data_IF_707842260757
#
_entry.id   IF_707842260757
#
_cell.length_a   1.000
_cell.length_b   1.000
_cell.length_c   1.000
_cell.angle_alpha   90.00
_cell.angle_beta   90.00
_cell.angle_gamma   90.00
#
_symmetry.space_group_name_H-M   'P 1'
#
loop_
_entity.id
_entity.type
_entity.pdbx_description
1 polymer ?
#
# COMPACT_ATOMS: atom_id res chain seq x y z
N UNK A 1 9.96 -4.91 -22.98
CA UNK A 1 8.96 -5.64 -22.31
C UNK A 1 7.80 -6.20 -23.71
N UNK A 2 8.23 -7.44 -23.61
CA UNK A 2 6.70 -8.25 -24.30
C UNK A 2 5.85 -8.00 -23.67
N UNK A 3 4.95 -6.94 -24.34
CA UNK A 3 3.78 -7.17 -24.30
C UNK A 3 2.42 -8.45 -24.01
N UNK A 4 1.89 -8.35 -23.42
CA UNK A 4 0.84 -10.05 -23.24
C UNK A 4 0.24 -9.82 -24.54
N UNK A 5 0.42 -11.09 -24.89
CA UNK A 5 -0.77 -11.22 -25.76
C UNK A 5 -2.27 -11.46 -25.51
N UNK A 6 -3.14 -10.80 -26.76
CA UNK A 6 -4.40 -10.34 -26.71
C UNK A 6 -5.18 -11.42 -25.59
N UNK A 7 -4.83 -12.98 -25.87
CA UNK A 7 -5.36 -14.13 -24.93
C UNK A 7 -5.15 -14.20 -23.65
N UNK A 8 -3.79 -13.68 -23.16
CA UNK A 8 -3.18 -13.56 -22.33
C UNK A 8 -4.18 -12.77 -21.43
N UNK A 9 -4.21 -11.24 -21.93
CA UNK A 9 -4.58 -10.30 -21.46
C UNK A 9 -6.38 -10.72 -21.28
N UNK A 10 -7.26 -11.27 -22.09
CA UNK A 10 -8.63 -11.86 -21.79
C UNK A 10 -8.61 -12.60 -20.06
N UNK A 11 -7.87 -13.54 -20.38
CA UNK A 11 -8.12 -14.69 -18.93
C UNK A 11 -7.59 -14.15 -18.08
N UNK A 12 -7.27 -12.85 -17.84
CA UNK A 12 -6.61 -12.35 -16.57
C UNK A 12 -7.92 -10.90 -16.24
N UNK A 13 -8.74 -10.89 -17.08
CA UNK A 13 -9.70 -9.36 -16.78
C UNK A 13 -11.10 -10.18 -16.45
N UNK A 14 -11.61 -9.25 -15.51
CA UNK A 14 -12.66 -9.98 -15.17
C UNK A 14 -13.98 -9.71 -15.81
N UNK A 15 -15.36 -10.35 -16.27
CA UNK A 15 -16.07 -10.50 -17.13
C UNK A 15 -16.73 -9.19 -17.17
N UNK A 16 -17.00 -8.35 -16.10
CA UNK A 16 -17.32 -6.88 -16.86
C UNK A 16 -16.40 -5.86 -16.17
N UNK A 17 -14.89 -6.55 -16.35
CA UNK A 17 -13.87 -5.03 -16.74
C UNK A 17 -13.61 -4.35 -18.14
N UNK A 18 -12.72 -3.79 -18.23
CA UNK A 18 -12.28 -3.42 -19.19
C UNK A 18 -11.81 -4.02 -20.31
N UNK A 19 -12.11 -3.32 -21.54
CA UNK A 19 -12.38 -4.38 -22.98
C UNK A 19 -10.39 -4.34 -22.88
N UNK A 20 -10.30 -5.22 -24.36
CA UNK A 20 -8.42 -5.61 -24.45
C UNK A 20 -7.97 -4.41 -24.91
N UNK A 21 -8.53 -3.78 -25.70
CA UNK A 21 -8.35 -2.50 -26.34
C UNK A 21 -8.26 -1.29 -25.34
N UNK A 22 -9.00 -1.29 -24.62
CA UNK A 22 -8.63 -0.13 -23.19
C UNK A 22 -7.68 -0.52 -22.63
N UNK A 23 -7.07 -1.73 -22.02
CA UNK A 23 -6.13 -2.14 -20.77
C UNK A 23 -4.90 -1.67 -22.01
N UNK A 24 -5.08 -2.15 -23.48
CA UNK A 24 -3.66 -1.91 -24.22
C UNK A 24 -3.55 -0.12 -24.53
N UNK A 25 -4.21 0.82 -24.67
CA UNK A 25 -4.31 1.74 -24.49
C UNK A 25 -3.81 2.57 -23.32
N UNK A 26 -4.09 2.14 -21.86
CA UNK A 26 -3.45 2.64 -20.77
C UNK A 26 -2.24 1.61 -20.45
N UNK A 27 -1.95 0.38 -21.25
CA UNK A 27 -0.37 0.10 -20.46
C UNK A 27 0.10 0.99 -21.89
N UNK A 28 -0.24 1.32 -22.94
CA UNK A 28 0.48 2.12 -23.71
C UNK A 28 0.92 3.68 -23.35
N UNK A 29 0.02 4.38 -22.46
CA UNK A 29 -0.01 4.94 -21.92
C UNK A 29 0.76 5.64 -20.89
N UNK A 30 0.72 4.59 -19.65
CA UNK A 30 1.03 4.51 -18.49
C UNK A 30 2.57 3.54 -18.78
N UNK A 31 3.02 3.47 -19.50
CA UNK A 31 4.07 2.46 -19.66
C UNK A 31 5.13 2.93 -18.79
N UNK A 32 6.16 1.95 -18.06
CA UNK A 32 7.28 2.21 -17.01
C UNK A 32 6.47 3.23 -15.43
N UNK A 33 5.05 3.55 -15.60
CA UNK A 33 4.82 4.44 -14.78
C UNK A 33 3.99 3.52 -13.45
N UNK A 34 3.78 4.69 -12.03
CA UNK A 34 3.50 4.09 -11.17
C UNK A 34 2.48 4.36 -10.98
N UNK A 35 1.63 3.42 -10.27
CA UNK A 35 0.10 3.34 -10.06
C UNK A 35 0.30 3.66 -8.12
N UNK A 36 0.06 4.79 -8.00
CA UNK A 36 -0.31 4.71 -6.39
C UNK A 36 -1.87 4.37 -6.23
N UNK A 37 -1.60 3.37 -5.13
CA UNK A 37 -3.40 3.51 -4.79
C UNK A 37 -3.87 2.88 -3.49
N UNK A 38 -4.43 4.19 -3.15
CA UNK A 38 -4.40 4.30 -1.24
C UNK A 38 -5.45 3.40 -1.07
N UNK A 39 -5.23 2.64 -0.16
CA UNK A 39 -6.05 1.92 0.36
C UNK A 39 -6.61 2.47 1.52
N UNK A 40 -7.81 2.76 2.01
CA UNK A 40 -8.64 3.49 3.11
C UNK A 40 -9.49 1.88 4.28
N UNK A 41 -9.12 2.46 5.70
CA UNK A 41 -9.80 1.55 6.71
C UNK A 41 -10.40 0.61 6.65
N UNK A 42 -11.53 1.11 5.39
CA UNK A 42 -12.81 0.24 6.06
C UNK A 42 -12.94 -1.27 4.77
N UNK A 43 -12.17 -1.22 3.15
CA UNK A 43 -11.60 -2.48 2.74
C UNK A 43 -10.84 -2.96 3.31
N UNK A 44 -9.90 -2.57 4.45
CA UNK A 44 -8.55 -3.31 5.17
C UNK A 44 -9.60 -3.74 6.56
N UNK A 45 -10.79 -3.65 6.87
CA UNK A 45 -11.07 -4.81 7.74
C UNK A 45 -11.99 -5.73 7.73
N UNK A 46 -12.65 -5.44 6.35
CA UNK A 46 -13.75 -6.55 6.18
C UNK A 46 -12.68 -7.74 5.08
N UNK A 47 -13.06 -8.81 5.61
CA UNK A 47 -11.88 -9.94 5.01
C UNK A 47 -12.09 -9.88 3.31
N UNK A 48 -13.52 -9.97 3.46
CA UNK A 48 -13.93 -10.39 1.47
C UNK A 48 -13.42 -9.12 1.07
N UNK A 49 -13.86 -7.65 1.07
CA UNK A 49 -13.22 -6.61 0.37
C UNK A 49 -11.68 -6.79 0.84
N UNK A 50 -10.94 -7.29 1.46
CA UNK A 50 -9.59 -7.23 1.80
C UNK A 50 -9.03 -8.19 0.80
N UNK A 51 -9.46 -9.56 0.30
CA UNK A 51 -9.50 -10.73 -0.61
C UNK A 51 -9.45 -9.76 -1.85
N UNK A 52 -10.75 -9.21 -2.30
CA UNK A 52 -11.01 -8.54 -3.47
C UNK A 52 -9.68 -7.61 -4.07
N UNK A 53 -9.40 -6.68 -3.07
CA UNK A 53 -8.32 -5.90 -3.03
C UNK A 53 -7.17 -6.22 -3.78
N UNK A 54 -6.76 -7.23 -2.78
CA UNK A 54 -5.25 -8.18 -3.70
C UNK A 54 -5.43 -8.62 -4.47
N UNK A 55 -6.65 -9.37 -5.30
CA UNK A 55 -6.44 -9.77 -6.13
C UNK A 55 -7.19 -8.63 -7.37
N UNK A 56 -7.55 -7.85 -7.26
CA UNK A 56 -7.62 -6.43 -8.33
C UNK A 56 -6.00 -6.32 -8.38
N UNK A 57 -5.35 -6.01 -7.48
CA UNK A 57 -3.54 -5.25 -7.33
C UNK A 57 -3.13 -6.37 -7.80
N UNK A 58 -2.93 -7.64 -8.42
CA UNK A 58 -2.17 -8.93 -8.81
C UNK A 58 -2.38 -8.72 -10.30
N UNK A 59 -4.00 -8.25 -10.53
CA UNK A 59 -4.49 -8.30 -12.13
C UNK A 59 -3.84 -6.73 -12.78
N UNK A 60 -3.50 -6.05 -11.81
CA UNK A 60 -2.75 -4.87 -12.11
C UNK A 60 -1.46 -4.84 -12.38
N UNK A 61 -0.76 -5.89 -11.48
CA UNK A 61 0.82 -6.35 -11.64
C UNK A 61 1.08 -7.60 -13.00
N UNK A 62 0.36 -8.71 -13.13
CA UNK A 62 -0.03 -9.14 -14.54
C UNK A 62 -0.43 -8.38 -15.58
N UNK A 63 -1.07 -7.35 -15.51
CA UNK A 63 -1.06 -6.42 -16.98
C UNK A 63 0.08 -5.72 -17.16
N UNK A 64 1.15 -6.04 -15.98
CA UNK A 64 2.34 -5.21 -16.50
C UNK A 64 2.63 -3.45 -15.53
N UNK A 65 1.44 -3.00 -15.10
CA UNK A 65 1.76 -2.16 -14.25
C UNK A 65 2.76 -2.38 -13.01
N UNK A 66 3.08 -0.90 -12.65
CA UNK A 66 3.25 -1.02 -10.99
C UNK A 66 3.03 -0.36 -9.88
N UNK A 67 1.73 -1.58 -9.40
CA UNK A 67 1.03 -0.55 -8.31
C UNK A 67 2.37 -0.41 -6.86
N UNK A 68 2.06 0.77 -6.48
CA UNK A 68 2.20 0.75 -5.34
C UNK A 68 1.06 1.62 -4.35
N UNK A 69 0.84 0.12 -3.26
CA UNK A 69 0.10 0.66 -2.20
C UNK A 69 0.30 1.48 -1.21
N UNK A 70 -0.34 2.40 -0.58
CA UNK A 70 -0.54 3.43 0.44
C UNK A 70 -1.74 2.96 1.41
N UNK A 71 -1.53 2.22 2.32
CA UNK A 71 -2.42 2.01 3.28
C UNK A 71 -2.42 2.69 4.48
N UNK A 72 -3.91 2.90 5.12
CA UNK A 72 -3.99 3.70 6.71
C UNK A 72 -4.22 2.65 7.39
N UNK A 73 -4.44 2.61 8.61
CA UNK A 73 -5.11 1.86 9.96
C UNK A 73 -5.79 2.35 10.76
N UNK A 74 -6.33 3.47 10.87
CA UNK A 74 -7.13 3.89 11.60
C UNK A 74 -8.35 3.19 12.63
N UNK A 75 -8.96 2.01 11.89
CA UNK A 75 -9.63 1.69 12.77
C UNK A 75 -9.22 0.67 13.05
N UNK A 76 -8.03 -0.09 12.79
CA UNK A 76 -7.29 -1.70 13.65
C UNK A 76 -6.37 -0.70 14.80
N UNK A 77 -5.95 0.44 14.69
CA UNK A 77 -5.21 0.98 15.64
C UNK A 77 -6.02 1.46 16.76
N UNK A 78 -7.95 2.18 16.43
CA UNK A 78 -8.63 2.34 17.39
C UNK A 78 -9.29 0.92 17.94
N UNK A 79 -9.52 0.19 17.84
CA UNK A 79 -9.86 -1.31 18.16
C UNK A 79 -8.10 -1.98 18.85
N UNK A 80 -7.28 -1.76 18.44
CA UNK A 80 -6.20 -1.89 19.67
C UNK A 80 -5.40 -1.39 20.61
N UNK A 81 -5.84 0.23 20.60
CA UNK A 81 -5.29 1.29 21.89
C UNK A 81 -7.18 0.71 23.03
N UNK A 82 -7.86 0.29 21.98
CA UNK A 82 -9.38 0.15 23.22
C UNK A 82 -9.02 -1.24 23.70
N UNK A 83 -8.29 -2.44 23.14
CA UNK A 83 -8.11 -3.71 23.34
C UNK A 83 -7.28 -3.58 25.14
N UNK A 84 -6.41 -2.44 24.82
CA UNK A 84 -5.26 -1.86 26.20
C UNK A 84 -5.86 -0.73 26.68
N UNK A 85 -7.07 -0.42 26.44
CA UNK A 85 -7.51 0.56 27.61
C UNK A 85 -7.27 1.91 27.50
N UNK A 86 -6.43 2.22 26.23
CA UNK A 86 -6.47 3.66 25.83
C UNK A 86 -7.16 4.43 24.72
N UNK A 87 -7.80 5.47 25.42
CA UNK A 87 -8.78 6.69 25.01
C UNK A 87 -8.18 7.02 23.49
N UNK A 88 -8.96 6.60 22.45
CA UNK A 88 -8.34 7.42 20.96
C UNK A 88 -8.46 9.34 21.19
N UNK A 89 -8.09 10.11 21.53
CA UNK A 89 -8.54 11.25 21.38
C UNK A 89 -8.17 12.11 19.90
N UNK A 90 -8.92 12.95 19.54
CA UNK A 90 -8.63 13.41 18.29
C UNK A 90 -8.44 15.22 18.20
N UNK A 91 -7.91 15.71 17.60
CA UNK A 91 -7.78 17.45 17.33
C UNK A 91 -7.87 17.77 16.07
N UNK A 92 -8.74 18.25 15.35
CA UNK A 92 -8.96 18.44 13.88
C UNK A 92 -8.83 17.19 13.15
N UNK A 93 -9.40 16.00 13.37
CA UNK A 93 -9.18 15.09 12.86
C UNK A 93 -7.68 13.86 12.60
N UNK A 94 -6.63 14.67 13.37
CA UNK A 94 -5.94 14.18 13.52
C UNK A 94 -5.58 13.76 15.19
N UNK A 95 -4.99 12.01 15.33
CA UNK A 95 -5.38 11.71 16.79
C UNK A 95 -4.08 12.03 17.38
N UNK A 96 -4.35 12.72 18.65
CA UNK A 96 -3.30 12.91 19.66
C UNK A 96 -2.49 11.63 19.93
N UNK A 97 -1.03 11.36 19.68
CA UNK A 97 -0.16 10.21 20.08
C UNK A 97 0.90 10.63 21.04
N UNK A 98 0.84 10.15 22.36
CA UNK A 98 1.48 10.35 23.03
C UNK A 98 2.38 9.06 22.71
N UNK A 99 3.39 9.12 24.00
CA UNK A 99 4.68 7.58 23.47
C UNK A 99 4.02 6.10 23.32
N UNK A 100 3.16 5.80 24.35
CA UNK A 100 2.28 4.68 24.43
C UNK A 100 1.23 4.00 23.15
N UNK A 101 0.92 5.29 23.15
CA UNK A 101 -0.02 5.33 21.56
C UNK A 101 1.07 4.90 20.07
N UNK A 102 2.52 5.96 20.22
CA UNK A 102 3.03 5.67 19.26
C UNK A 102 3.46 4.47 19.04
N UNK A 103 3.92 3.79 20.05
CA UNK A 103 4.51 2.46 19.87
C UNK A 103 3.29 1.42 18.96
N UNK A 104 2.23 1.65 19.75
CA UNK A 104 0.82 0.92 19.29
C UNK A 104 0.42 0.81 17.56
N UNK A 105 0.76 2.37 17.50
CA UNK A 105 0.19 2.74 16.26
C UNK A 105 1.07 2.36 14.87
N UNK A 106 2.14 2.29 15.56
CA UNK A 106 3.65 1.45 14.66
C UNK A 106 3.71 -0.11 14.10
N UNK A 107 3.35 -0.24 15.35
CA UNK A 107 3.15 -2.11 15.56
C UNK A 107 2.01 -2.32 14.78
N UNK A 108 0.93 -1.98 14.74
CA UNK A 108 -0.42 -2.16 13.72
C UNK A 108 -0.42 -1.60 12.64
N UNK A 109 0.29 -0.91 12.08
CA UNK A 109 0.45 -0.39 10.80
C UNK A 109 1.95 -1.51 10.24
N UNK A 110 3.09 -1.88 10.95
CA UNK A 110 4.04 -2.77 10.58
C UNK A 110 3.49 -3.74 10.06
N UNK A 111 2.34 -4.34 10.99
CA UNK A 111 1.69 -5.87 10.96
C UNK A 111 1.03 -6.12 10.10
N UNK A 112 -0.17 -5.06 9.50
CA UNK A 112 -0.71 -5.28 8.43
C UNK A 112 -0.23 -4.79 7.20
N UNK A 113 0.90 -4.15 7.36
CA UNK A 113 1.71 -4.22 6.09
C UNK A 113 2.22 -5.64 5.69
N UNK A 114 2.80 -6.26 6.76
CA UNK A 114 2.76 -7.88 6.67
C UNK A 114 2.05 -8.52 5.59
N UNK A 115 0.77 -8.70 6.24
CA UNK A 115 -0.30 -9.03 5.87
C UNK A 115 -0.87 -9.10 4.43
N UNK A 116 -0.55 -7.49 4.14
CA UNK A 116 -0.71 -7.12 2.65
C UNK A 116 -0.05 -8.06 2.03
N UNK A 117 1.60 -8.32 2.16
CA UNK A 117 2.71 -8.93 1.38
C UNK A 117 2.25 -10.05 1.57
N UNK A 118 2.15 -10.58 2.52
CA UNK A 118 2.00 -12.04 2.62
C UNK A 118 0.56 -12.37 1.68
N UNK A 119 -0.45 -12.27 1.55
CA UNK A 119 -1.52 -11.98 1.04
C UNK A 119 -1.16 -12.23 -0.63
N UNK A 120 -0.16 -10.96 -0.93
CA UNK A 120 -0.03 -10.76 -2.08
C UNK A 120 1.19 -12.32 -2.74
N UNK A 121 2.11 -12.33 -1.74
CA UNK A 121 3.02 -13.50 -2.20
C UNK A 121 2.35 -14.73 -1.96
N UNK A 122 0.71 -14.69 -1.47
CA UNK A 122 0.41 -16.24 -1.79
C UNK A 122 -0.61 -16.46 -3.01
N UNK A 123 -0.62 -15.12 -3.58
CA UNK A 123 -1.10 -15.01 -5.29
C UNK A 123 0.06 -14.95 -6.02
N UNK A 124 1.36 -15.39 -5.83
CA UNK A 124 2.47 -15.53 -6.38
C UNK A 124 3.08 -14.06 -6.82
N UNK A 125 2.77 -12.68 -6.03
CA UNK A 125 3.11 -11.73 -6.57
C UNK A 125 3.74 -11.51 -5.92
N UNK A 126 4.77 -11.59 -5.69
CA UNK A 126 5.95 -10.67 -5.38
C UNK A 126 6.20 -9.15 -4.95
N UNK A 127 5.72 -8.66 -3.12
CA UNK A 127 5.95 -7.78 -2.69
C UNK A 127 7.10 -7.46 -1.98
N UNK A 128 7.85 -5.97 -1.84
CA UNK A 128 8.40 -5.98 -1.04
C UNK A 128 7.78 -4.80 0.33
N UNK A 129 7.57 -4.98 1.36
CA UNK A 129 7.37 -4.25 2.55
C UNK A 129 8.14 -2.87 2.83
N UNK A 130 7.83 -1.76 2.34
CA UNK A 130 8.35 -0.17 2.87
C UNK A 130 7.88 0.32 4.49
N UNK A 131 8.47 0.58 5.00
CA UNK A 131 8.07 1.43 6.04
C UNK A 131 8.85 2.84 6.23
N UNK A 132 8.63 3.67 7.32
CA UNK A 132 9.07 5.01 7.15
C UNK A 132 10.44 4.97 8.08
N UNK A 133 10.48 3.77 9.16
CA UNK A 133 11.67 3.91 9.76
C UNK A 133 13.06 3.37 8.55
N UNK A 134 12.66 2.62 7.50
CA UNK A 134 13.76 2.75 6.64
C UNK A 134 14.00 3.72 5.85
N UNK A 135 15.67 3.66 5.86
CA UNK A 135 16.29 4.55 4.88
C UNK A 135 15.67 6.00 4.85
N UNK A 136 14.66 6.19 5.96
CA UNK A 136 14.18 8.17 5.92
C UNK A 136 13.82 8.28 5.15
N UNK A 137 12.83 7.39 4.42
CA UNK A 137 11.58 7.28 3.20
C UNK A 137 10.88 8.92 3.57
N UNK A 138 10.27 9.16 4.82
CA UNK A 138 10.16 10.50 4.98
C UNK A 138 10.62 11.15 6.08
N UNK A 139 10.58 12.03 5.79
CA UNK A 139 11.09 13.06 6.50
C UNK A 139 10.21 13.89 6.77
N UNK A 140 9.74 14.21 8.35
CA UNK A 140 8.79 14.98 8.97
C UNK A 140 9.42 15.68 9.94
N UNK A 141 8.40 16.91 10.39
CA UNK A 141 8.89 17.88 11.27
C UNK A 141 7.42 17.96 12.25
N UNK A 142 7.68 17.91 13.60
CA UNK A 142 6.19 18.23 14.15
C UNK A 142 5.72 19.00 13.66
N UNK A 143 3.56 18.72 13.87
CA UNK A 143 2.70 19.06 13.71
C UNK A 143 2.38 20.01 14.40
N UNK A 144 1.79 19.75 15.76
CA UNK A 144 1.46 20.69 16.82
C UNK A 144 2.18 20.17 17.84
N UNK A 145 2.28 20.96 19.22
CA UNK A 145 2.74 20.41 20.51
C UNK A 145 1.51 19.22 21.27
N UNK A 146 0.42 19.65 21.26
CA UNK A 146 -0.39 18.78 21.61
C UNK A 146 -1.26 17.52 20.96
N UNK A 147 -0.78 17.38 19.96
CA UNK A 147 -0.58 16.02 19.51
C UNK A 147 0.41 14.85 19.07
N UNK A 148 1.41 15.62 20.33
CA UNK A 148 2.51 14.22 20.37
C UNK A 148 3.26 14.00 19.34
N UNK A 149 3.37 12.82 19.08
CA UNK A 149 4.28 12.28 17.80
C UNK A 149 3.70 12.48 16.80
N UNK A 150 3.33 13.37 16.37
CA UNK A 150 2.28 13.47 14.76
C UNK A 150 2.96 14.78 13.90
N UNK A 151 3.63 14.11 12.87
CA UNK A 151 5.01 14.53 11.84
C UNK A 151 4.00 14.99 10.31
N UNK A 152 4.29 16.32 10.48
CA UNK A 152 3.79 16.94 9.13
C UNK A 152 4.96 16.69 8.25
N UNK A 153 4.71 16.05 6.78
CA UNK A 153 5.86 15.46 5.84
C UNK A 153 6.74 16.71 5.53
N UNK A 154 7.93 16.84 5.60
CA UNK A 154 8.55 17.75 4.88
C UNK A 154 9.16 17.08 3.75
N UNK A 155 10.00 16.05 3.39
CA UNK A 155 10.33 15.64 2.55
C UNK A 155 10.17 13.76 2.14
N UNK A 156 10.56 13.54 1.10
CA UNK A 156 10.99 12.03 1.00
C UNK A 156 12.18 11.66 0.32
N UNK A 157 12.67 10.49 0.49
CA UNK A 157 13.95 10.11 -0.52
C UNK A 157 12.84 9.16 -1.99
N UNK A 158 13.34 10.17 -2.39
CA UNK A 158 12.80 9.60 -4.07
C UNK A 158 13.77 8.69 -4.79
N UNK A 159 15.54 8.59 -4.60
CA UNK A 159 16.59 7.62 -4.71
C UNK A 159 15.81 6.04 -4.44
N UNK A 160 15.70 5.92 -3.11
CA UNK A 160 14.97 4.96 -2.08
C UNK A 160 14.28 4.39 -2.96
N UNK A 161 12.95 5.44 -2.68
CA UNK A 161 11.82 4.81 -3.65
C UNK A 161 11.91 3.80 -5.12
N UNK A 162 12.59 5.22 -6.03
CA UNK A 162 12.69 4.26 -7.05
C UNK A 162 13.58 3.03 -7.20
N UNK A 163 14.96 3.42 -6.90
CA UNK A 163 16.03 1.99 -6.61
C UNK A 163 14.88 0.58 -6.12
N UNK A 164 14.16 1.03 -5.00
CA UNK A 164 13.39 -0.27 -4.29
C UNK A 164 12.32 -0.58 -5.41
N UNK A 165 11.89 0.10 -5.89
CA UNK A 165 10.78 -0.10 -7.38
C UNK A 165 11.26 -1.15 -8.45
N UNK A 166 12.91 -0.74 -8.46
CA UNK A 166 13.28 -1.22 -9.95
C UNK A 166 13.79 -3.05 -9.24
N UNK A 167 14.12 -2.79 -8.05
CA UNK A 167 14.62 -4.46 -7.49
C UNK A 167 13.58 -5.28 -7.45
N UNK A 168 12.26 -4.58 -7.30
CA UNK A 168 11.40 -5.42 -7.32
C UNK A 168 10.62 -5.86 -8.57
N UNK A 169 10.88 -4.61 -9.43
CA UNK A 169 10.66 -5.54 -10.86
C UNK A 169 11.44 -6.16 -11.60
N UNK A 170 12.87 -6.54 -11.46
CA UNK A 170 13.49 -7.49 -12.05
C UNK A 170 13.57 -8.66 -11.24
N UNK A 171 12.85 -8.81 -10.18
CA UNK A 171 12.47 -10.17 -8.71
C UNK A 171 11.31 -10.71 -9.34
N UNK A 172 11.11 -9.93 -10.02
CA UNK A 172 9.09 -10.37 -10.90
C UNK A 172 9.56 -11.12 -12.12
N UNK A 173 10.58 -11.03 -12.91
CA UNK A 173 10.93 -11.31 -14.20
C UNK A 173 11.81 -12.65 -14.28
N UNK A 174 12.26 -13.26 -13.09
CA UNK A 174 12.96 -14.47 -12.51
C UNK A 174 12.18 -14.91 -11.95
N UNK A 175 12.18 -16.33 -12.46
CA UNK A 175 11.21 -17.48 -11.45
C UNK A 175 12.15 -18.17 -10.52
#
# INVERSE_FOLDING_TARGET
MSLLREEEVINILPKDGPTVEEVKKYLEKYNDEFIIIKCGGSVLVDPKLFEIFIEDVVILKKLGFNPIIVHGGGKRISSKLSEVNIKSNFINGLRVTDKDTINIVEDVLIEFNKEIVEALDGLACKAKKITSKENNIITVEQEDKDLGFVGKPTGINKEFLTETIKQTKYQSLHP
#
